data_IF_313224503246
#
_entry.id   IF_313224503246
#
_cell.length_a   1.000
_cell.length_b   1.000
_cell.length_c   1.000
_cell.angle_alpha   90.00
_cell.angle_beta   90.00
_cell.angle_gamma   90.00
#
_symmetry.space_group_name_H-M   'P 1'
#
loop_
_entity.id
_entity.type
_entity.pdbx_description
1 polymer ?
#
# COMPACT_ATOMS: atom_id res chain seq x y z
N UNK A 1 2.39 -8.39 -18.80
CA UNK A 1 1.70 -8.26 -17.00
C UNK A 1 2.24 -6.96 -16.30
N UNK A 2 1.51 -5.77 -16.56
CA UNK A 2 2.04 -4.88 -15.86
C UNK A 2 1.25 -5.28 -14.41
N UNK A 3 0.41 -6.28 -13.98
CA UNK A 3 -0.12 -6.68 -12.35
C UNK A 3 1.01 -7.68 -11.83
N UNK A 4 0.24 -7.40 -10.27
CA UNK A 4 0.75 -8.30 -9.44
C UNK A 4 -0.38 -9.24 -8.54
N UNK A 5 0.00 -10.51 -8.23
CA UNK A 5 -0.71 -10.76 -7.48
C UNK A 5 -1.36 -10.74 -5.71
N UNK A 6 -1.75 -10.97 -4.76
CA UNK A 6 -1.18 -10.40 -3.67
C UNK A 6 -0.33 -11.63 -2.72
N UNK A 7 -0.02 -12.77 -3.30
CA UNK A 7 1.34 -13.11 -3.24
C UNK A 7 2.47 -12.63 -3.39
N UNK A 8 2.72 -12.47 -4.97
CA UNK A 8 4.06 -11.27 -5.09
C UNK A 8 4.15 -10.00 -4.45
N UNK A 9 3.00 -9.23 -4.40
CA UNK A 9 2.85 -8.04 -3.73
C UNK A 9 3.05 -8.55 -1.75
N UNK A 10 3.08 -9.47 -1.21
CA UNK A 10 3.25 -10.02 -0.03
C UNK A 10 4.65 -10.05 -0.07
N UNK A 11 5.04 -10.90 -0.71
CA UNK A 11 6.54 -10.63 -1.02
C UNK A 11 7.47 -9.83 -1.13
N UNK A 12 7.17 -8.50 -2.26
CA UNK A 12 7.59 -7.37 -2.27
C UNK A 12 7.34 -6.55 -1.18
N UNK A 13 6.55 -6.46 0.15
CA UNK A 13 6.33 -5.43 0.70
C UNK A 13 6.65 -6.27 2.06
N UNK A 14 6.72 -7.42 2.57
CA UNK A 14 7.05 -7.98 3.70
C UNK A 14 5.86 -8.23 4.97
N UNK A 15 4.75 -8.14 3.98
CA UNK A 15 3.29 -8.42 4.43
C UNK A 15 2.41 -9.35 4.10
N UNK A 16 1.74 -10.27 4.87
CA UNK A 16 0.83 -11.01 4.70
C UNK A 16 -0.33 -10.72 3.86
N UNK A 17 -0.66 -11.76 2.96
CA UNK A 17 -1.78 -11.31 1.79
C UNK A 17 -3.04 -11.11 2.60
N UNK A 18 -3.48 -11.50 3.76
CA UNK A 18 -4.88 -10.88 4.60
C UNK A 18 -4.44 -9.27 4.33
N UNK A 19 -3.38 -8.72 4.87
CA UNK A 19 -3.16 -7.72 5.15
C UNK A 19 -3.23 -6.65 3.94
N UNK A 20 -2.84 -6.93 2.69
CA UNK A 20 -2.95 -6.47 1.42
C UNK A 20 -4.28 -6.58 1.06
N UNK A 21 -4.87 -7.23 1.36
CA UNK A 21 -6.48 -7.74 0.99
C UNK A 21 -6.80 -6.17 1.18
N UNK A 22 -6.93 -6.20 3.23
CA UNK A 22 -7.56 -4.73 3.59
C UNK A 22 -7.16 -3.72 3.00
N UNK A 23 -5.89 -3.72 2.74
CA UNK A 23 -5.37 -2.84 2.00
C UNK A 23 -5.80 -2.26 0.58
N UNK A 24 -6.27 -3.12 -0.21
CA UNK A 24 -7.23 -2.88 -1.40
C UNK A 24 -8.38 -2.99 -0.93
N UNK A 25 -9.23 -3.58 -0.28
CA UNK A 25 -10.60 -3.39 0.24
C UNK A 25 -10.74 -1.79 0.78
N UNK A 26 -10.17 -0.87 1.97
CA UNK A 26 -9.89 -0.13 1.57
C UNK A 26 -9.45 1.33 1.49
N UNK A 27 -9.37 0.63 -0.27
CA UNK A 27 -8.68 1.60 -1.13
C UNK A 27 -7.55 2.47 -1.37
N UNK A 28 -6.64 1.65 -0.65
CA UNK A 28 -5.14 2.69 0.00
C UNK A 28 -4.45 2.68 -1.35
N UNK A 29 -4.59 1.08 -2.17
CA UNK A 29 -3.32 0.90 -3.09
C UNK A 29 -3.84 1.66 -4.64
N UNK A 30 -4.03 2.88 -4.70
CA UNK A 30 -4.16 3.38 -6.30
C UNK A 30 -4.05 2.28 -7.42
N UNK A 31 -5.17 2.43 -8.49
CA UNK A 31 -4.69 1.41 -9.35
C UNK A 31 -4.98 -0.40 -9.42
N UNK A 32 -5.11 -0.59 -7.75
CA UNK A 32 -5.52 -1.99 -7.50
C UNK A 32 -7.27 -1.88 -8.08
N UNK A 33 -7.56 -3.34 -9.08
CA UNK A 33 -8.64 -3.50 -9.27
C UNK A 33 -9.20 -4.99 -9.03
N UNK A 34 -10.32 -5.23 -8.45
CA UNK A 34 -10.64 -6.56 -8.08
C UNK A 34 -11.23 -6.86 -9.36
N UNK A 35 -10.92 -8.54 -9.74
CA UNK A 35 -11.38 -8.83 -11.11
C UNK A 35 -11.88 -10.10 -10.33
N UNK A 36 -13.40 -10.04 -10.54
CA UNK A 36 -14.16 -11.50 -9.76
C UNK A 36 -13.64 -11.67 -8.20
N UNK A 37 -12.96 -12.63 -8.03
CA UNK A 37 -12.11 -12.46 -6.44
C UNK A 37 -11.10 -12.49 -6.61
N UNK A 38 -10.28 -11.71 -7.56
CA UNK A 38 -8.79 -11.63 -7.41
C UNK A 38 -8.74 -10.02 -7.36
N UNK A 39 -7.41 -9.78 -6.71
CA UNK A 39 -6.85 -8.27 -6.36
C UNK A 39 -5.94 -8.45 -7.46
N UNK A 40 -6.08 -7.22 -8.64
CA UNK A 40 -4.76 -7.04 -9.35
C UNK A 40 -4.38 -5.56 -8.59
N UNK A 41 -2.91 -5.71 -8.36
CA UNK A 41 -2.14 -4.83 -7.95
C UNK A 41 -1.59 -4.52 -9.10
N UNK A 42 -1.02 -3.03 -9.42
CA UNK A 42 -0.20 -2.52 -10.58
C UNK A 42 1.19 -2.91 -9.55
N UNK A 43 2.73 -3.32 -10.68
CA UNK A 43 3.59 -3.53 -10.05
C UNK A 43 4.61 -2.47 -9.62
N UNK A 44 4.13 -1.44 -10.13
CA UNK A 44 4.98 -0.02 -9.86
C UNK A 44 3.87 0.53 -8.42
N UNK A 45 3.20 -0.22 -7.98
CA UNK A 45 2.89 0.11 -6.47
C UNK A 45 3.31 0.11 -5.45
N UNK A 46 3.43 1.16 -4.06
CA UNK A 46 4.11 1.37 -2.97
C UNK A 46 3.33 0.49 -1.94
N UNK A 47 3.91 0.41 -0.94
CA UNK A 47 3.39 -0.20 0.28
C UNK A 47 2.94 0.93 0.91
N UNK A 48 1.66 1.43 0.81
CA UNK A 48 0.89 2.54 1.74
C UNK A 48 1.32 2.30 3.18
N UNK A 49 1.52 3.76 3.58
CA UNK A 49 2.05 4.25 4.91
C UNK A 49 1.17 3.35 5.69
N UNK A 50 1.54 3.42 7.27
CA UNK A 50 1.05 2.88 8.19
C UNK A 50 0.16 4.01 8.90
N UNK A 51 -0.84 4.39 8.96
CA UNK A 51 -1.98 5.29 9.62
C UNK A 51 -1.83 5.45 11.24
N UNK A 52 -1.45 4.81 11.60
CA UNK A 52 -1.25 4.19 12.96
C UNK A 52 0.27 5.34 14.06
N UNK A 53 0.85 5.59 12.93
CA UNK A 53 1.99 6.55 13.30
C UNK A 53 1.65 7.73 12.65
N UNK A 54 1.44 8.81 12.81
CA UNK A 54 1.71 9.98 12.55
C UNK A 54 3.05 10.24 11.97
N UNK A 55 3.64 11.09 10.77
CA UNK A 55 5.21 10.70 10.87
C UNK A 55 5.50 12.38 11.09
N UNK A 56 5.99 12.40 12.15
CA UNK A 56 6.27 13.44 12.62
C UNK A 56 7.80 14.50 12.27
N UNK A 57 8.07 14.08 10.91
CA UNK A 57 9.21 14.42 10.13
C UNK A 57 9.29 15.53 9.79
N UNK A 58 8.68 16.63 9.76
CA UNK A 58 8.52 18.23 9.08
C UNK A 58 7.75 19.08 9.83
N UNK A 59 7.65 18.93 11.16
CA UNK A 59 7.65 20.29 11.81
C UNK A 59 8.91 21.20 12.14
N UNK A 60 9.82 20.25 11.99
CA UNK A 60 11.40 21.26 12.72
C UNK A 60 11.72 22.09 12.63
N UNK A 61 11.61 22.27 10.86
CA UNK A 61 12.30 23.47 10.20
C UNK A 61 11.24 24.74 10.23
N UNK A 62 10.02 24.80 10.73
CA UNK A 62 9.02 26.02 10.49
C UNK A 62 9.27 26.64 12.02
N UNK A 63 9.86 26.57 12.90
CA UNK A 63 9.45 26.79 14.13
C UNK A 63 11.15 28.03 14.64
N UNK A 64 12.27 28.79 13.61
CA UNK A 64 12.63 29.12 13.63
C UNK A 64 13.24 30.07 12.62
N UNK A 65 11.54 30.60 11.90
CA UNK A 65 11.17 31.73 10.91
C UNK A 65 10.03 32.49 11.71
#
# INVERSE_FOLDING_TARGET
MNYMTLKEASEKWGVTPRQINYLCAGGRIPGAVKMATIWLIPKDAEKPADRRFKNTKNNLLVRFL
#
